data_IF_424502942718
#
_entry.id   IF_424502942718
#
_cell.length_a   1.000
_cell.length_b   1.000
_cell.length_c   1.000
_cell.angle_alpha   90.00
_cell.angle_beta   90.00
_cell.angle_gamma   90.00
#
_symmetry.space_group_name_H-M   'P 1'
#
loop_
_entity.id
_entity.type
_entity.pdbx_description
1 polymer ?
#
# COMPACT_ATOMS: atom_id res chain seq x y z
N UNK A 1 -17.18 -12.94 -70.68
CA UNK A 1 -18.06 -11.96 -69.57
C UNK A 1 -17.23 -12.42 -68.02
N UNK A 2 -16.21 -11.44 -67.31
CA UNK A 2 -15.29 -12.27 -66.45
C UNK A 2 -16.11 -12.33 -65.38
N UNK A 3 -16.15 -13.28 -64.58
CA UNK A 3 -16.66 -13.45 -63.32
C UNK A 3 -15.34 -13.27 -62.16
N UNK A 4 -14.79 -12.35 -61.49
CA UNK A 4 -13.37 -12.15 -60.51
C UNK A 4 -14.27 -12.99 -59.48
N UNK A 5 -13.11 -14.34 -59.02
CA UNK A 5 -13.30 -14.98 -57.22
C UNK A 5 -13.09 -13.76 -56.52
N UNK A 6 -13.83 -14.39 -55.19
CA UNK A 6 -13.93 -12.73 -53.88
C UNK A 6 -13.16 -14.54 -53.07
N UNK A 7 -11.92 -14.54 -53.00
CA UNK A 7 -11.48 -15.19 -51.51
C UNK A 7 -11.54 -13.91 -51.01
N UNK A 8 -12.05 -14.63 -49.81
CA UNK A 8 -12.28 -14.23 -48.44
C UNK A 8 -10.68 -14.44 -47.41
N UNK A 9 -9.90 -14.00 -46.93
CA UNK A 9 -8.75 -13.95 -46.13
C UNK A 9 -9.52 -13.79 -44.98
N UNK A 10 -9.77 -14.92 -44.26
CA UNK A 10 -9.96 -14.62 -42.93
C UNK A 10 -8.75 -14.63 -42.15
N UNK A 11 -8.63 -12.85 -41.85
CA UNK A 11 -7.39 -13.02 -41.26
C UNK A 11 -7.64 -12.69 -39.81
N UNK A 12 -7.04 -13.67 -39.21
CA UNK A 12 -6.67 -13.39 -38.00
C UNK A 12 -5.96 -12.41 -37.26
N UNK A 13 -6.08 -11.30 -36.95
CA UNK A 13 -5.96 -10.09 -36.21
C UNK A 13 -5.14 -10.74 -35.15
N UNK A 14 -3.86 -11.03 -34.51
CA UNK A 14 -3.61 -11.18 -33.10
C UNK A 14 -3.52 -10.08 -32.54
N UNK A 15 -4.74 -10.17 -32.07
CA UNK A 15 -4.60 -8.91 -30.74
C UNK A 15 -4.00 -9.37 -29.79
N UNK A 16 -2.39 -9.14 -30.10
CA UNK A 16 -1.32 -8.82 -29.07
C UNK A 16 -1.88 -7.95 -28.57
N UNK A 17 -2.78 -8.02 -27.23
CA UNK A 17 -2.68 -7.01 -26.16
C UNK A 17 -1.45 -7.42 -25.20
N UNK A 18 -0.74 -6.90 -25.16
CA UNK A 18 0.55 -6.89 -23.71
C UNK A 18 -1.08 -6.59 -23.17
N UNK A 19 -2.03 -7.01 -22.35
CA UNK A 19 -2.67 -6.79 -20.79
C UNK A 19 -1.47 -6.53 -19.86
N UNK A 20 -0.99 -5.34 -19.23
CA UNK A 20 -0.48 -5.01 -17.96
C UNK A 20 -1.08 -5.31 -17.27
N UNK A 21 -0.51 -6.57 -16.62
CA UNK A 21 -0.88 -7.30 -15.12
C UNK A 21 -0.78 -6.39 -14.04
N UNK A 22 -2.02 -5.98 -13.60
CA UNK A 22 -2.11 -4.76 -12.51
C UNK A 22 -1.67 -5.64 -11.27
N UNK A 23 -0.96 -5.23 -10.28
CA UNK A 23 -0.61 -5.66 -9.18
C UNK A 23 -1.82 -4.78 -8.38
N UNK A 24 -1.90 -5.94 -7.58
CA UNK A 24 -3.14 -5.45 -6.20
C UNK A 24 -2.04 -5.39 -5.23
N UNK A 25 -2.45 -3.99 -4.47
CA UNK A 25 -2.12 -3.87 -3.48
C UNK A 25 -2.15 -4.61 -1.85
N UNK A 26 -0.95 -4.95 -1.49
CA UNK A 26 -0.56 -5.91 -0.47
C UNK A 26 0.40 -5.69 0.65
N UNK A 27 0.54 -6.43 1.94
CA UNK A 27 1.72 -6.72 2.09
C UNK A 27 2.61 -7.65 1.92
N UNK A 28 3.96 -7.22 2.26
CA UNK A 28 5.37 -8.09 1.58
C UNK A 28 5.77 -8.65 2.99
N UNK A 29 5.89 -7.62 4.13
CA UNK A 29 6.34 -7.72 5.09
C UNK A 29 5.59 -6.78 6.35
N UNK A 30 5.86 -7.41 7.68
CA UNK A 30 5.40 -6.23 8.72
C UNK A 30 6.20 -6.44 10.07
N UNK A 31 6.46 -5.53 10.85
CA UNK A 31 7.36 -5.91 12.28
C UNK A 31 6.07 -4.87 13.09
N UNK A 32 6.62 -5.29 14.36
CA UNK A 32 6.20 -3.93 14.80
C UNK A 32 6.91 -3.90 16.29
N UNK A 33 7.23 -2.91 17.24
CA UNK A 33 7.82 -2.04 17.92
C UNK A 33 6.70 -1.52 19.50
N UNK A 34 6.80 -2.23 20.27
CA UNK A 34 5.95 -1.63 21.61
C UNK A 34 7.61 -0.91 22.77
N UNK A 35 7.00 -0.09 22.69
CA UNK A 35 8.18 0.52 24.67
C UNK A 35 7.06 1.65 25.22
N UNK A 36 6.47 1.05 26.32
CA UNK A 36 5.78 1.70 27.44
C UNK A 36 4.32 1.15 26.70
N UNK A 37 3.99 2.60 26.54
CA UNK A 37 2.47 2.99 25.99
C UNK A 37 2.67 3.11 24.26
N UNK A 38 3.56 2.66 23.86
CA UNK A 38 3.57 3.16 22.13
C UNK A 38 3.80 2.10 21.62
N UNK A 39 3.41 2.13 20.20
CA UNK A 39 3.17 0.98 19.12
C UNK A 39 3.41 1.69 17.81
N UNK A 40 4.59 0.97 17.69
CA UNK A 40 5.19 1.64 16.10
C UNK A 40 4.84 0.14 15.35
N UNK A 41 4.21 0.34 14.03
CA UNK A 41 4.11 -0.66 12.89
C UNK A 41 5.03 -0.37 11.79
N UNK A 42 5.92 -1.18 11.68
CA UNK A 42 7.03 -0.73 10.46
C UNK A 42 6.41 -2.00 8.93
N UNK A 43 6.35 -1.58 8.11
CA UNK A 43 5.62 -2.73 6.75
C UNK A 43 5.73 -2.00 5.60
N UNK A 44 5.93 -3.56 4.71
CA UNK A 44 6.68 -3.55 3.47
C UNK A 44 5.03 -3.39 2.53
N UNK A 45 4.75 -2.30 1.85
CA UNK A 45 3.91 -2.70 0.96
C UNK A 45 4.36 -2.52 -0.76
N UNK A 46 3.34 -3.70 -1.34
CA UNK A 46 3.52 -3.71 -2.84
C UNK A 46 2.40 -3.37 -3.71
N UNK A 47 2.42 -2.57 -4.24
CA UNK A 47 1.23 -2.01 -4.94
C UNK A 47 1.97 -1.44 -6.52
N UNK A 48 0.56 -1.31 -7.51
CA UNK A 48 0.87 -1.13 -8.67
C UNK A 48 1.95 0.47 -9.51
N UNK A 49 2.17 0.46 -10.15
CA UNK A 49 2.75 1.78 -10.85
C UNK A 49 2.16 2.70 -10.74
N UNK A 50 1.21 2.29 -11.67
CA UNK A 50 -0.14 3.45 -12.01
C UNK A 50 -0.79 4.30 -10.76
N UNK A 51 -1.03 3.22 -9.42
CA UNK A 51 -1.48 3.39 -8.19
C UNK A 51 -0.33 4.18 -7.64
N UNK A 52 1.14 4.16 -7.32
CA UNK A 52 1.99 4.71 -7.29
C UNK A 52 2.73 6.07 -7.41
N UNK A 53 1.84 6.19 -8.94
CA UNK A 53 2.28 7.66 -9.93
C UNK A 53 1.26 8.58 -8.88
N UNK A 54 0.50 8.47 -7.91
CA UNK A 54 -0.18 9.47 -7.45
C UNK A 54 -0.04 9.09 -6.14
N UNK A 55 1.69 9.54 -5.47
CA UNK A 55 1.89 9.39 -3.93
C UNK A 55 1.11 9.61 -2.87
N UNK A 56 -0.11 10.52 -2.83
CA UNK A 56 -1.12 10.91 -1.89
C UNK A 56 -2.08 10.02 -2.01
N UNK A 57 -2.28 10.04 -2.89
CA UNK A 57 -3.74 9.05 -3.28
C UNK A 57 -3.66 7.64 -2.46
N UNK A 58 -2.06 6.95 -3.31
CA UNK A 58 -1.50 5.49 -2.84
C UNK A 58 -1.49 5.75 -1.18
N UNK A 59 -1.03 6.25 -0.72
CA UNK A 59 -0.61 6.98 0.69
C UNK A 59 -1.81 6.56 1.58
N UNK A 60 -2.89 7.20 0.69
CA UNK A 60 -4.61 7.35 2.28
C UNK A 60 -4.84 5.99 1.68
N UNK A 61 -4.83 5.58 0.59
CA UNK A 61 -5.21 4.35 0.72
C UNK A 61 -4.46 3.07 1.23
N UNK A 62 -3.18 3.25 1.47
CA UNK A 62 -2.71 2.68 2.26
C UNK A 62 -3.22 2.16 3.85
N UNK A 63 -3.46 3.43 4.18
CA UNK A 63 -3.96 3.90 5.65
C UNK A 63 -4.82 3.50 5.62
N UNK A 64 -5.88 3.61 5.19
CA UNK A 64 -6.99 3.05 4.74
C UNK A 64 -7.28 1.45 5.42
N UNK A 65 -6.17 0.76 4.18
CA UNK A 65 -6.23 -0.33 4.49
C UNK A 65 -6.09 -1.66 5.75
N UNK A 66 -5.02 -0.19 6.29
CA UNK A 66 -4.73 -0.61 7.57
C UNK A 66 -5.84 -0.51 8.56
N UNK A 67 -6.55 0.66 8.35
CA UNK A 67 -8.02 0.55 9.27
C UNK A 67 -8.78 -0.55 9.27
N UNK A 68 -9.23 -0.63 7.90
CA UNK A 68 -10.38 -1.61 7.63
C UNK A 68 -9.71 -2.98 7.62
N UNK A 69 -8.52 -3.03 8.12
CA UNK A 69 -7.82 -4.34 8.39
C UNK A 69 -8.24 -5.29 7.31
N UNK A 70 -8.18 -5.47 6.16
CA UNK A 70 -8.84 -5.82 4.99
C UNK A 70 -7.70 -5.91 3.50
N UNK A 71 -6.51 -5.96 4.06
CA UNK A 71 -5.23 -6.24 3.22
C UNK A 71 -5.28 -7.83 2.73
N UNK A 72 -5.85 -8.40 1.49
CA UNK A 72 -5.46 -9.60 0.99
C UNK A 72 -4.72 -10.78 1.12
N UNK A 73 -3.73 -10.61 1.72
CA UNK A 73 -2.83 -11.95 2.05
C UNK A 73 -2.23 -11.40 4.29
N UNK A 74 -2.81 -9.92 4.33
CA UNK A 74 -2.39 -9.94 5.59
C UNK A 74 -3.88 -9.27 6.21
N UNK A 75 -3.60 -9.80 7.90
CA UNK A 75 -4.59 -9.28 8.68
C UNK A 75 -4.10 -9.12 10.32
N UNK A 76 -3.92 -7.86 10.64
CA UNK A 76 -3.30 -7.20 12.01
C UNK A 76 -4.51 -7.97 13.39
N UNK A 77 -3.55 -8.40 14.05
CA UNK A 77 -4.38 -8.01 15.25
C UNK A 77 -3.89 -6.72 16.15
N UNK A 78 -5.18 -6.24 16.66
CA UNK A 78 -5.26 -5.15 17.11
C UNK A 78 -5.88 -5.66 18.75
N UNK A 79 -5.61 -6.58 18.47
CA UNK A 79 -6.93 -7.36 20.24
C UNK A 79 -6.03 -7.00 21.51
N UNK A 80 -4.58 -7.05 21.33
CA UNK A 80 -3.40 -6.93 22.45
C UNK A 80 -3.02 -5.34 22.60
N UNK A 81 -2.39 -4.71 21.44
CA UNK A 81 -1.75 -3.73 21.42
C UNK A 81 -2.72 -2.34 21.49
N UNK A 82 -3.84 -2.81 20.42
CA UNK A 82 -4.62 -1.64 19.98
C UNK A 82 -4.26 -1.22 18.44
N UNK A 83 -4.60 -0.38 17.96
CA UNK A 83 -4.21 0.32 16.64
C UNK A 83 -2.94 1.14 17.24
N UNK A 84 -1.82 1.13 16.14
CA UNK A 84 -1.01 1.97 16.23
C UNK A 84 -0.89 3.32 16.64
N UNK A 85 0.53 3.54 17.36
CA UNK A 85 0.55 5.02 17.43
C UNK A 85 1.91 5.51 16.43
N UNK A 86 1.98 4.90 15.31
CA UNK A 86 3.07 5.60 14.15
C UNK A 86 3.22 4.04 13.39
N UNK A 87 2.78 4.60 12.03
CA UNK A 87 3.52 3.29 10.97
C UNK A 87 4.58 4.51 10.38
N UNK A 88 5.84 3.39 9.84
CA UNK A 88 6.62 3.53 8.68
C UNK A 88 5.79 2.54 7.78
N UNK A 89 5.97 3.20 6.79
CA UNK A 89 5.69 2.13 5.28
C UNK A 89 6.83 2.61 4.23
N UNK A 90 7.13 1.18 3.84
CA UNK A 90 8.15 1.28 2.34
C UNK A 90 7.18 0.96 1.17
N UNK A 91 7.52 1.44 0.21
CA UNK A 91 6.30 1.36 -1.11
C UNK A 91 7.03 0.90 -2.23
N UNK A 92 6.93 -0.54 -2.65
CA UNK A 92 7.15 -1.22 -3.83
C UNK A 92 6.48 -1.67 -4.83
N UNK A 93 7.15 -1.19 -6.18
CA UNK A 93 6.28 -1.06 -7.47
C UNK A 93 6.65 -3.25 -8.29
N UNK A 94 7.03 -4.12 -7.14
CA UNK A 94 7.47 -5.24 -7.39
C UNK A 94 8.36 -5.85 -6.46
N UNK A 95 7.97 -6.75 -5.92
CA UNK A 95 8.99 -7.49 -4.78
C UNK A 95 10.05 -8.06 -5.31
N UNK A 96 10.89 -7.67 -6.85
CA UNK A 96 12.25 -7.83 -6.56
C UNK A 96 12.93 -6.38 -6.48
N UNK A 97 11.89 -5.56 -6.29
CA UNK A 97 12.80 -4.16 -6.21
C UNK A 97 12.53 -4.23 -4.21
N UNK A 98 11.21 -4.44 -3.63
CA UNK A 98 11.40 -4.89 -2.05
C UNK A 98 12.86 -5.90 -1.83
N UNK A 99 13.04 -6.91 -2.25
CA UNK A 99 14.07 -7.57 -2.16
C UNK A 99 16.08 -7.07 -2.14
N UNK A 100 15.81 -6.11 -2.95
CA UNK A 100 16.94 -5.38 -3.84
C UNK A 100 17.05 -3.46 -2.46
N UNK A 101 15.81 -3.63 -1.87
CA UNK A 101 16.04 -2.37 -0.79
C UNK A 101 15.89 -1.24 -2.13
N UNK A 102 14.80 -1.49 -3.29
CA UNK A 102 14.63 -0.06 -3.81
C UNK A 102 13.26 0.63 -3.79
N UNK A 103 12.52 1.16 -2.70
CA UNK A 103 11.44 1.55 -2.91
C UNK A 103 11.14 2.56 -4.22
N UNK A 104 10.26 2.50 -4.56
CA UNK A 104 9.09 3.54 -4.79
C UNK A 104 9.16 4.80 -4.04
N UNK A 105 8.54 4.64 -2.96
CA UNK A 105 8.80 5.78 -1.83
C UNK A 105 8.50 5.84 -0.70
N UNK A 106 8.90 6.36 0.25
CA UNK A 106 8.47 5.76 1.93
C UNK A 106 7.78 6.66 2.64
N UNK A 107 7.27 6.50 3.71
CA UNK A 107 6.38 7.40 4.16
C UNK A 107 6.02 6.96 5.71
N UNK A 108 5.83 7.90 6.36
CA UNK A 108 5.25 7.71 8.51
C UNK A 108 4.12 8.32 8.10
N UNK A 109 2.80 8.08 8.85
CA UNK A 109 1.49 8.56 9.76
C UNK A 109 1.63 8.54 10.95
N UNK A 110 1.98 9.66 11.05
CA UNK A 110 2.50 9.98 12.48
C UNK A 110 1.72 11.17 13.56
N UNK A 111 1.84 10.81 14.80
CA UNK A 111 1.00 11.91 15.49
C UNK A 111 2.03 12.37 16.74
N UNK A 112 2.17 14.04 16.96
CA UNK A 112 2.81 14.40 18.28
C UNK A 112 2.68 13.31 19.61
N UNK A 113 3.66 13.62 20.07
CA UNK A 113 3.92 12.45 21.19
C UNK A 113 3.04 13.67 22.34
N UNK A 114 2.10 12.58 23.22
CA UNK A 114 1.32 13.60 24.35
C UNK A 114 2.14 14.22 25.60
N UNK A 115 2.87 14.77 25.86
CA UNK A 115 3.42 15.24 26.80
C UNK A 115 3.12 15.85 27.94
N UNK A 116 1.89 16.03 27.70
CA UNK A 116 0.89 16.55 28.73
C UNK A 116 0.35 15.43 29.77
N UNK A 117 -0.16 14.54 29.18
CA UNK A 117 -0.29 13.10 29.73
C UNK A 117 -0.07 11.98 28.93
N UNK A 118 1.71 11.46 29.31
CA UNK A 118 2.30 10.55 28.93
C UNK A 118 1.53 9.01 28.77
N UNK A 119 0.58 9.14 29.76
CA UNK A 119 -0.10 7.29 29.75
C UNK A 119 -1.10 7.55 28.80
N UNK A 120 -1.50 8.40 27.97
CA UNK A 120 -2.36 8.83 26.88
C UNK A 120 -2.23 8.91 25.64
N UNK A 121 -2.02 8.02 24.76
CA UNK A 121 -0.89 8.44 23.41
C UNK A 121 -2.22 8.09 22.36
N UNK A 122 -2.18 9.16 21.25
CA UNK A 122 -2.65 9.09 20.51
C UNK A 122 -2.91 7.64 19.31
N UNK A 123 -3.48 6.55 18.70
CA UNK A 123 -4.14 5.81 17.55
C UNK A 123 -4.30 6.22 16.53
N UNK A 124 -3.85 5.63 15.55
CA UNK A 124 -4.75 5.54 14.43
C UNK A 124 -6.04 5.60 13.81
N UNK A 125 -6.77 4.76 14.52
CA UNK A 125 -7.79 5.07 14.80
C UNK A 125 -9.01 5.78 15.51
N UNK A 126 -8.39 6.60 16.28
CA UNK A 126 -9.68 6.65 17.69
C UNK A 126 -9.32 8.23 17.59
N UNK A 127 -8.18 9.02 17.41
CA UNK A 127 -8.05 10.18 16.88
C UNK A 127 -7.35 10.43 15.20
N UNK A 128 -7.74 10.39 14.25
CA UNK A 128 -7.37 10.18 12.82
C UNK A 128 -6.92 11.92 12.64
N UNK A 129 -7.80 12.93 12.84
CA UNK A 129 -7.21 13.78 12.70
C UNK A 129 -6.02 14.97 13.69
N UNK A 130 -5.52 13.84 14.10
CA UNK A 130 -4.26 14.66 14.75
C UNK A 130 -2.78 13.68 14.19
N UNK A 131 -3.46 13.14 13.31
CA UNK A 131 -2.42 12.27 12.00
C UNK A 131 -1.88 13.27 10.92
N UNK A 132 -0.62 13.08 10.63
CA UNK A 132 -0.15 13.53 9.25
C UNK A 132 0.86 12.36 8.72
N UNK A 133 0.43 12.92 7.47
CA UNK A 133 1.54 11.58 6.14
C UNK A 133 2.66 12.61 6.11
N UNK A 134 3.64 11.94 6.34
CA UNK A 134 5.32 12.57 6.24
C UNK A 134 6.09 11.90 5.74
N UNK A 135 6.62 12.36 4.19
CA UNK A 135 7.00 11.34 2.88
C UNK A 135 8.74 11.95 3.51
N UNK A 136 9.38 10.80 3.28
CA UNK A 136 10.89 10.81 3.33
C UNK A 136 11.75 11.26 2.40
#
# INVERSE_FOLDING_TARGET
>A
MKKTGLLILLSCGMICGCSKEYIEMDILSSNNTTSGNWYELDIDVIADKDDVSDKEACSREIIQHILDNDFHSTRFSFDINGYPNNVSVDVFTSEKNAQKGKEAYSFEYVTEFNTENPDVQNNIKDNPGEFEIQYE
#
